data_IF_773953788954
#
_entry.id   IF_773953788954
#
_cell.length_a   1.000
_cell.length_b   1.000
_cell.length_c   1.000
_cell.angle_alpha   90.00
_cell.angle_beta   90.00
_cell.angle_gamma   90.00
#
_symmetry.space_group_name_H-M   'P 1'
#
loop_
_entity.id
_entity.type
_entity.pdbx_description
1 polymer ?
#
# COMPACT_ATOMS: atom_id res chain seq x y z
N UNK A 1 25.71 23.83 -30.23
CA UNK A 1 25.09 24.66 -30.60
C UNK A 1 24.12 24.75 -29.03
N UNK A 2 24.09 25.39 -28.56
CA UNK A 2 23.39 25.56 -27.15
C UNK A 2 21.93 25.57 -27.22
N UNK A 3 20.68 24.66 -27.54
CA UNK A 3 19.61 24.52 -27.94
C UNK A 3 19.06 24.72 -26.50
N UNK A 4 18.43 25.80 -26.70
CA UNK A 4 17.49 26.26 -25.30
C UNK A 4 15.70 25.61 -25.44
N UNK A 5 15.24 24.68 -23.95
CA UNK A 5 14.14 24.10 -24.06
C UNK A 5 13.37 25.31 -23.37
N UNK A 6 12.15 25.60 -23.89
CA UNK A 6 11.84 26.55 -22.78
C UNK A 6 10.18 25.83 -22.97
N UNK A 7 9.09 26.21 -22.26
CA UNK A 7 8.27 25.98 -21.41
C UNK A 7 6.82 25.92 -22.62
N UNK A 8 6.46 24.90 -23.32
CA UNK A 8 5.34 25.37 -24.75
C UNK A 8 4.11 25.98 -24.14
N UNK A 9 3.47 26.24 -25.10
CA UNK A 9 2.11 27.46 -24.91
C UNK A 9 0.89 26.14 -24.33
N UNK A 10 0.97 26.95 -22.38
CA UNK A 10 -0.07 26.17 -21.05
C UNK A 10 -1.25 26.57 -21.60
N UNK A 11 -1.55 27.50 -22.76
CA UNK A 11 -2.77 28.38 -22.41
C UNK A 11 -2.23 29.86 -21.24
N UNK A 12 -3.63 30.51 -21.01
CA UNK A 12 -3.51 31.36 -19.95
C UNK A 12 -3.16 31.80 -18.61
N UNK A 13 -2.45 30.66 -18.42
CA UNK A 13 -2.28 30.38 -17.15
C UNK A 13 -0.65 30.79 -16.56
N UNK A 14 -0.89 31.88 -15.88
CA UNK A 14 0.66 32.58 -14.83
C UNK A 14 0.99 31.95 -13.86
N UNK A 15 1.99 31.50 -13.64
CA UNK A 15 2.72 31.26 -12.27
C UNK A 15 2.23 29.96 -12.24
N UNK A 16 2.21 28.93 -12.68
CA UNK A 16 2.18 26.97 -12.29
C UNK A 16 3.04 26.78 -11.64
N UNK A 17 3.14 25.85 -11.05
CA UNK A 17 4.29 24.85 -10.15
C UNK A 17 4.79 23.36 -10.66
N UNK A 18 5.98 23.24 -10.36
CA UNK A 18 6.44 21.77 -10.81
C UNK A 18 6.56 20.95 -9.76
N UNK A 19 5.45 19.69 -9.91
CA UNK A 19 5.36 18.48 -8.64
C UNK A 19 6.53 17.94 -9.27
N UNK A 20 6.97 17.76 -10.22
CA UNK A 20 8.12 16.26 -10.63
C UNK A 20 9.15 17.30 -11.46
N UNK A 21 10.87 16.65 -11.55
CA UNK A 21 11.54 16.89 -12.31
C UNK A 21 11.85 15.31 -12.72
N UNK A 22 11.74 14.65 -14.04
CA UNK A 22 11.77 13.30 -14.67
C UNK A 22 13.11 12.93 -15.31
N UNK A 23 13.54 14.05 -15.57
CA UNK A 23 15.23 13.74 -15.53
C UNK A 23 16.13 14.67 -14.53
N UNK A 24 17.38 13.98 -15.03
CA UNK A 24 18.67 14.04 -14.20
C UNK A 24 19.79 14.67 -15.06
N UNK A 25 20.73 15.61 -14.15
CA UNK A 25 21.76 16.37 -15.60
C UNK A 25 22.37 14.95 -16.39
N UNK A 26 22.69 15.50 -17.76
CA UNK A 26 23.31 14.54 -17.95
C UNK A 26 22.88 12.92 -18.72
N UNK A 27 21.08 13.02 -18.79
CA UNK A 27 20.13 11.89 -18.95
C UNK A 27 20.24 12.45 -20.75
N UNK A 28 20.15 11.62 -21.11
CA UNK A 28 20.09 11.25 -22.69
C UNK A 28 18.57 11.91 -23.30
N UNK A 29 18.11 12.32 -23.47
CA UNK A 29 16.16 12.67 -24.10
C UNK A 29 15.90 12.50 -25.29
N UNK A 30 15.05 11.75 -25.45
CA UNK A 30 15.00 11.71 -26.99
C UNK A 30 13.22 12.84 -27.31
N UNK A 31 13.25 13.60 -28.78
CA UNK A 31 12.08 13.58 -28.83
C UNK A 31 10.65 13.43 -28.28
N UNK A 32 10.46 14.53 -28.10
CA UNK A 32 8.45 13.71 -27.14
C UNK A 32 8.55 13.25 -26.16
N UNK A 33 9.84 13.05 -25.70
CA UNK A 33 9.94 12.18 -23.91
C UNK A 33 9.40 13.11 -22.95
N UNK A 34 8.75 12.98 -21.82
CA UNK A 34 8.10 13.61 -20.84
C UNK A 34 9.40 14.34 -19.71
N UNK A 35 9.54 15.50 -19.79
CA UNK A 35 10.95 16.15 -18.86
C UNK A 35 10.28 16.40 -17.23
N UNK A 36 9.15 17.23 -17.76
CA UNK A 36 8.45 17.92 -16.37
C UNK A 36 6.58 18.00 -15.87
N UNK A 37 6.51 17.38 -14.49
CA UNK A 37 5.11 17.59 -14.31
C UNK A 37 4.66 18.74 -13.89
N UNK A 38 3.86 19.46 -14.55
CA UNK A 38 3.53 20.56 -13.89
C UNK A 38 1.99 20.38 -13.41
N UNK A 39 1.46 21.23 -12.21
CA UNK A 39 0.53 21.48 -11.23
C UNK A 39 -0.55 22.68 -12.33
N UNK A 40 -1.63 22.54 -13.03
CA UNK A 40 -2.36 23.57 -13.15
C UNK A 40 -4.22 23.40 -11.95
N UNK A 41 -4.49 24.42 -12.15
CA UNK A 41 -5.68 24.77 -11.09
C UNK A 41 -6.62 23.31 -11.37
N UNK A 42 -6.23 22.68 -12.55
CA UNK A 42 -7.70 21.63 -13.10
C UNK A 42 -6.98 20.40 -13.15
N UNK A 43 -5.59 20.16 -13.70
CA UNK A 43 -5.12 19.38 -13.99
C UNK A 43 -3.21 19.02 -13.76
N UNK A 44 -3.06 18.14 -14.24
CA UNK A 44 -1.69 17.96 -14.31
C UNK A 44 -1.19 17.80 -15.52
N UNK A 45 -0.21 18.57 -16.06
CA UNK A 45 0.07 18.36 -17.72
C UNK A 45 1.72 18.16 -17.74
N UNK A 46 1.95 16.99 -18.44
CA UNK A 46 3.16 17.00 -18.82
C UNK A 46 3.73 17.55 -20.05
N UNK A 47 4.70 17.94 -19.73
CA UNK A 47 5.74 18.82 -20.78
C UNK A 47 6.76 17.88 -21.55
N UNK A 48 6.45 17.46 -23.23
CA UNK A 48 7.64 16.67 -23.92
C UNK A 48 8.47 17.62 -24.50
N UNK A 49 9.70 17.08 -24.22
CA UNK A 49 11.01 17.03 -24.87
C UNK A 49 10.92 17.72 -26.25
N UNK A 50 11.01 18.93 -26.56
CA UNK A 50 11.35 19.53 -28.20
C UNK A 50 12.47 18.76 -28.94
N UNK A 51 13.74 18.67 -28.31
CA UNK A 51 14.96 18.41 -28.78
C UNK A 51 15.41 16.80 -28.59
N UNK A 52 16.71 16.03 -29.39
CA UNK A 52 16.62 15.20 -28.71
C UNK A 52 18.53 15.59 -28.27
N UNK A 53 18.71 14.81 -27.41
CA UNK A 53 20.05 15.16 -26.62
C UNK A 53 20.92 15.36 -25.47
N UNK A 54 21.41 15.47 -24.97
CA UNK A 54 21.93 15.38 -23.63
C UNK A 54 21.71 16.44 -23.08
N UNK A 55 21.36 16.48 -21.42
CA UNK A 55 21.19 17.94 -20.62
C UNK A 55 22.21 18.47 -19.81
N UNK A 56 22.86 19.17 -19.95
CA UNK A 56 23.86 20.00 -19.31
C UNK A 56 23.91 20.40 -18.57
N UNK A 57 22.40 21.39 -18.38
CA UNK A 57 22.30 21.84 -16.43
C UNK A 57 20.91 21.62 -16.79
N UNK A 58 20.68 21.79 -15.36
CA UNK A 58 18.41 21.80 -14.90
C UNK A 58 18.65 23.22 -14.23
N UNK A 59 18.08 24.13 -14.51
CA UNK A 59 17.60 25.46 -13.55
C UNK A 59 16.94 25.44 -12.77
N UNK A 60 16.27 24.64 -12.69
CA UNK A 60 14.81 25.08 -12.14
C UNK A 60 14.56 23.07 -10.99
N UNK A 61 14.16 23.45 -10.12
CA UNK A 61 13.72 22.84 -8.58
C UNK A 61 12.46 22.49 -8.64
N UNK A 62 12.26 21.17 -8.08
CA UNK A 62 11.18 20.26 -7.25
C UNK A 62 9.95 22.12 -6.45
N UNK A 63 8.89 22.29 -6.72
CA UNK A 63 8.44 23.60 -6.45
C UNK A 63 8.44 24.95 -7.22
N UNK A 64 9.45 25.36 -7.78
CA UNK A 64 9.51 26.98 -8.55
C UNK A 64 8.53 26.75 -9.95
N UNK A 65 8.50 28.01 -9.74
CA UNK A 65 7.00 29.08 -10.38
C UNK A 65 7.39 29.32 -11.83
N UNK A 66 6.97 28.59 -12.71
CA UNK A 66 7.63 28.32 -14.41
C UNK A 66 6.01 29.39 -14.58
N UNK A 67 6.85 30.41 -15.61
CA UNK A 67 5.60 31.10 -17.02
C UNK A 67 5.78 30.40 -18.62
N UNK A 68 5.08 30.99 -19.12
CA UNK A 68 4.96 30.71 -20.46
C UNK A 68 6.53 31.17 -21.19
N UNK A 69 7.44 30.01 -21.73
CA UNK A 69 8.70 30.84 -22.03
C UNK A 69 9.86 30.75 -21.16
N UNK A 70 9.39 30.25 -19.76
CA UNK A 70 10.49 30.00 -18.93
C UNK A 70 11.76 28.96 -19.56
N UNK A 71 13.44 29.18 -19.00
CA UNK A 71 14.35 28.19 -19.50
C UNK A 71 13.85 27.36 -18.58
N UNK A 72 14.09 25.79 -19.06
CA UNK A 72 13.92 25.09 -18.22
C UNK A 72 15.49 24.14 -18.37
N UNK A 73 15.79 23.94 -19.42
CA UNK A 73 17.53 23.17 -19.74
C UNK A 73 18.14 23.57 -20.89
N UNK A 74 19.45 23.41 -20.93
CA UNK A 74 19.83 23.83 -22.02
C UNK A 74 20.56 22.37 -22.28
N UNK A 75 20.41 22.05 -23.62
CA UNK A 75 20.92 20.87 -24.46
C UNK A 75 22.36 21.10 -25.11
N UNK A 76 23.37 20.19 -25.48
CA UNK A 76 24.31 20.12 -26.71
C UNK A 76 24.73 19.58 -26.94
N UNK A 77 24.09 19.52 -28.50
CA UNK A 77 24.71 18.53 -29.29
C UNK A 77 26.06 17.76 -29.82
N UNK A 78 25.88 16.89 -29.61
CA UNK A 78 27.76 15.78 -30.02
C UNK A 78 27.90 14.41 -29.32
N UNK A 79 28.04 13.80 -30.51
CA UNK A 79 28.03 12.32 -30.26
C UNK A 79 29.60 11.77 -30.14
N UNK A 80 29.26 11.08 -29.19
CA UNK A 80 30.86 10.01 -28.80
C UNK A 80 32.06 10.81 -27.85
N UNK A 81 32.51 10.40 -26.57
CA UNK A 81 33.22 9.42 -26.08
C UNK A 81 33.46 9.91 -24.68
N UNK A 82 33.50 8.74 -23.94
CA UNK A 82 34.61 8.09 -22.75
C UNK A 82 34.52 9.34 -21.47
N UNK A 83 33.90 8.95 -20.19
CA UNK A 83 34.41 8.50 -19.05
C UNK A 83 35.33 10.06 -17.97
N UNK A 84 34.11 10.06 -16.92
CA UNK A 84 34.57 10.06 -16.01
C UNK A 84 34.20 10.75 -14.50
N UNK A 85 33.99 9.50 -13.89
CA UNK A 85 33.19 9.53 -12.13
C UNK A 85 34.34 10.38 -11.37
N UNK A 86 34.12 11.41 -10.54
CA UNK A 86 34.67 11.38 -9.24
C UNK A 86 33.68 12.53 -8.47
N UNK A 87 33.57 11.72 -7.26
CA UNK A 87 33.22 12.69 -6.00
C UNK A 87 32.91 11.79 -4.84
N UNK A 88 34.08 11.13 -4.41
CA UNK A 88 34.39 10.71 -2.91
C UNK A 88 33.10 10.03 -2.33
N UNK A 89 33.22 8.92 -1.92
CA UNK A 89 32.52 8.30 -0.96
C UNK A 89 33.39 7.78 -0.15
N UNK A 90 33.36 8.22 1.28
CA UNK A 90 34.33 7.84 2.64
C UNK A 90 34.63 5.99 2.23
N UNK A 91 35.61 5.93 2.43
CA UNK A 91 36.52 4.44 2.21
C UNK A 91 35.63 3.21 3.22
N UNK A 92 35.44 3.43 4.10
CA UNK A 92 34.11 2.79 5.32
C UNK A 92 32.84 2.59 4.88
N UNK A 93 32.24 2.92 4.74
CA UNK A 93 31.22 2.22 3.72
C UNK A 93 31.20 1.50 2.65
N UNK A 94 31.95 1.02 2.03
CA UNK A 94 32.37 0.31 0.89
C UNK A 94 32.60 -1.32 1.45
N UNK A 95 33.29 -0.76 2.41
CA UNK A 95 33.65 -1.85 2.91
C UNK A 95 32.72 -2.92 3.67
N UNK A 96 31.32 -2.14 4.18
CA UNK A 96 30.54 -2.56 5.47
C UNK A 96 29.49 -3.27 3.57
N UNK A 97 29.38 -2.31 3.06
CA UNK A 97 28.34 -2.92 1.51
C UNK A 97 29.06 -4.15 1.11
N UNK A 98 30.57 -4.30 0.81
CA UNK A 98 31.53 -5.82 0.40
C UNK A 98 31.20 -6.55 1.75
N UNK A 99 30.77 -6.27 2.69
CA UNK A 99 30.79 -7.39 3.65
C UNK A 99 29.19 -7.52 3.29
N UNK A 100 28.55 -7.10 3.36
CA UNK A 100 26.70 -7.18 3.36
C UNK A 100 26.62 -7.99 1.96
N UNK A 101 26.97 -7.98 0.81
CA UNK A 101 27.63 -8.79 -0.54
C UNK A 101 27.48 -10.03 0.03
N UNK A 102 28.84 -10.18 0.20
CA UNK A 102 29.76 -11.44 0.84
C UNK A 102 28.71 -11.95 1.73
N UNK A 103 27.78 -11.64 2.01
CA UNK A 103 26.95 -12.55 3.62
C UNK A 103 25.56 -13.22 2.58
N UNK A 104 24.80 -11.93 1.24
CA UNK A 104 24.23 -12.42 1.12
C UNK A 104 24.37 -13.10 -0.21
N UNK A 105 26.21 -13.37 -0.81
CA UNK A 105 26.06 -14.30 -1.74
C UNK A 105 26.81 -15.84 -1.67
N UNK A 106 26.98 -15.95 -0.04
CA UNK A 106 27.12 -17.17 1.17
C UNK A 106 26.03 -18.39 1.36
N UNK A 107 25.51 -17.73 1.01
CA UNK A 107 23.30 -18.35 1.82
C UNK A 107 22.63 -18.47 0.76
N UNK A 108 22.66 -19.25 -0.50
CA UNK A 108 22.12 -19.45 -1.38
C UNK A 108 21.98 -21.56 -1.27
N UNK A 109 21.30 -21.81 -0.19
CA UNK A 109 21.07 -23.48 -0.70
C UNK A 109 19.97 -23.49 -1.40
N UNK A 110 20.10 -24.26 -2.82
CA UNK A 110 19.20 -24.77 -3.44
C UNK A 110 17.97 -25.16 -3.07
N UNK A 111 17.03 -24.42 -3.41
CA UNK A 111 15.46 -24.70 -3.14
C UNK A 111 15.29 -25.13 -4.62
N UNK A 112 15.25 -26.98 -4.69
CA UNK A 112 14.98 -27.46 -5.93
C UNK A 112 12.99 -27.91 -6.07
N UNK A 113 12.74 -26.99 -6.75
CA UNK A 113 11.22 -26.97 -7.39
C UNK A 113 10.98 -28.35 -7.00
N UNK A 114 10.21 -28.84 -5.95
CA UNK A 114 9.23 -29.88 -5.99
C UNK A 114 7.81 -29.33 -6.24
N UNK A 115 7.30 -29.56 -7.59
CA UNK A 115 6.04 -29.35 -7.99
C UNK A 115 5.24 -30.14 -7.48
N UNK A 116 5.03 -30.09 -5.69
CA UNK A 116 4.00 -30.90 -5.16
C UNK A 116 2.88 -29.89 -5.12
N UNK A 117 1.55 -30.59 -6.17
CA UNK A 117 0.31 -29.64 -6.11
C UNK A 117 -0.21 -30.08 -4.79
N UNK A 118 -0.44 -28.65 -4.21
CA UNK A 118 -1.54 -29.02 -2.93
C UNK A 118 -2.52 -29.75 -3.09
N UNK A 119 -1.70 -31.13 -2.53
CA UNK A 119 -3.32 -32.51 -2.47
C UNK A 119 -4.48 -31.11 -1.04
N UNK A 120 -5.63 -31.19 -1.44
CA UNK A 120 -6.41 -30.77 -1.52
C UNK A 120 -7.14 -31.91 -0.57
N UNK A 121 -6.45 -31.71 0.59
CA UNK A 121 -7.07 -32.46 2.03
C UNK A 121 -7.70 -31.49 2.91
N UNK A 122 -8.98 -30.85 1.83
CA UNK A 122 -9.61 -29.68 2.97
C UNK A 122 -11.06 -31.18 3.49
N UNK A 123 -10.59 -32.09 4.82
CA UNK A 123 -10.96 -32.33 5.35
C UNK A 123 -10.55 -31.86 6.87
N UNK A 124 -10.80 -30.33 6.93
CA UNK A 124 -10.60 -30.01 8.14
C UNK A 124 -12.12 -30.10 8.24
N UNK A 125 -13.04 -30.93 8.89
CA UNK A 125 -14.37 -30.69 9.44
C UNK A 125 -14.46 -29.44 10.25
N UNK A 126 -14.73 -28.13 9.96
CA UNK A 126 -15.07 -26.88 10.42
C UNK A 126 -16.44 -27.36 10.81
N UNK A 127 -15.91 -27.37 12.42
CA UNK A 127 -16.74 -27.49 13.46
C UNK A 127 -17.64 -26.19 13.31
N UNK A 128 -18.47 -25.74 12.71
CA UNK A 128 -19.20 -24.85 13.03
C UNK A 128 -19.69 -24.24 14.09
N UNK A 129 -19.32 -23.88 15.37
CA UNK A 129 -19.54 -23.74 16.84
C UNK A 129 -21.07 -23.11 16.20
N UNK A 130 -22.63 -23.78 16.31
CA UNK A 130 -23.74 -22.85 16.12
C UNK A 130 -23.62 -21.82 17.27
N UNK A 131 -23.08 -20.74 16.49
CA UNK A 131 -23.57 -19.25 17.04
C UNK A 131 -24.75 -18.99 17.18
N UNK A 132 -25.57 -19.65 17.87
CA UNK A 132 -26.61 -19.34 18.52
C UNK A 132 -27.27 -17.97 18.80
N UNK A 133 -26.67 -16.88 18.86
CA UNK A 133 -27.28 -15.74 19.25
C UNK A 133 -26.06 -14.63 18.32
N UNK A 134 -26.78 -14.04 17.25
CA UNK A 134 -26.66 -13.17 16.88
C UNK A 134 -27.74 -12.47 16.85
N UNK A 135 -27.91 -11.41 18.19
CA UNK A 135 -29.77 -11.06 18.37
C UNK A 135 -29.30 -9.22 17.40
N UNK A 136 -30.13 -9.77 16.04
CA UNK A 136 -30.21 -8.50 15.30
C UNK A 136 -31.24 -7.48 16.31
N UNK A 137 -31.23 -6.44 15.74
CA UNK A 137 -32.17 -5.68 16.72
C UNK A 137 -33.56 -5.79 15.86
N UNK A 138 -33.51 -6.32 14.54
CA UNK A 138 -34.84 -7.06 13.78
C UNK A 138 -35.58 -7.83 14.50
N UNK A 139 -35.32 -8.65 15.73
CA UNK A 139 -36.03 -9.59 16.11
C UNK A 139 -37.25 -8.93 17.08
N UNK A 140 -37.49 -7.69 16.84
CA UNK A 140 -39.02 -7.08 17.17
C UNK A 140 -40.17 -8.06 16.04
N UNK A 141 -39.99 -7.99 14.96
CA UNK A 141 -40.92 -8.49 14.23
C UNK A 141 -41.04 -9.81 15.22
N UNK A 142 -42.23 -10.47 15.92
CA UNK A 142 -42.37 -11.63 16.16
C UNK A 142 -42.76 -12.36 15.11
N UNK A 143 -42.05 -13.66 15.09
CA UNK A 143 -41.98 -14.64 14.17
C UNK A 143 -42.96 -15.40 13.67
N UNK A 144 -43.88 -15.36 12.55
CA UNK A 144 -44.91 -15.53 11.86
C UNK A 144 -45.31 -17.41 12.06
N UNK A 145 -43.73 -18.03 11.66
CA UNK A 145 -43.83 -19.18 11.21
C UNK A 145 -42.44 -19.70 12.20
N UNK A 146 -42.05 -20.25 13.42
CA UNK A 146 -40.51 -20.40 13.94
C UNK A 146 -40.47 -21.69 13.11
N UNK A 147 -41.26 -22.86 12.81
CA UNK A 147 -40.69 -24.23 12.18
C UNK A 147 -39.81 -23.81 10.87
N UNK A 148 -40.83 -22.77 9.64
CA UNK A 148 -40.22 -22.80 8.38
C UNK A 148 -38.65 -21.45 9.01
N UNK A 149 -38.49 -20.75 9.86
CA UNK A 149 -37.80 -19.98 10.27
C UNK A 149 -36.59 -21.40 10.28
N UNK A 150 -36.62 -22.27 10.85
CA UNK A 150 -35.88 -23.09 11.68
C UNK A 150 -35.28 -23.94 10.21
N UNK A 151 -36.16 -24.23 9.58
CA UNK A 151 -35.71 -25.07 8.18
C UNK A 151 -35.31 -24.42 6.94
N UNK A 152 -35.26 -23.22 7.24
CA UNK A 152 -34.85 -22.43 6.14
C UNK A 152 -32.92 -21.84 6.54
N UNK A 153 -33.11 -21.73 8.23
CA UNK A 153 -31.54 -22.43 8.45
C UNK A 153 -30.93 -23.76 8.01
N UNK A 154 -31.58 -24.50 8.81
CA UNK A 154 -31.35 -25.96 8.73
C UNK A 154 -30.52 -26.14 7.18
N UNK A 155 -31.43 -25.39 6.35
CA UNK A 155 -31.39 -25.97 4.69
C UNK A 155 -30.04 -24.59 4.52
N UNK A 156 -29.67 -23.81 4.99
CA UNK A 156 -28.62 -22.70 4.65
C UNK A 156 -27.40 -23.62 5.26
N UNK A 157 -27.37 -24.36 6.55
CA UNK A 157 -26.14 -24.60 6.92
C UNK A 157 -25.93 -26.19 6.38
N UNK A 158 -26.93 -27.02 6.31
CA UNK A 158 -26.44 -28.04 5.04
C UNK A 158 -25.61 -28.02 3.74
N UNK A 159 -25.86 -26.53 3.31
CA UNK A 159 -25.42 -25.96 1.86
C UNK A 159 -24.13 -25.94 2.36
N UNK A 160 -23.65 -25.26 3.74
CA UNK A 160 -22.51 -24.77 4.25
C UNK A 160 -21.87 -25.34 4.46
N UNK A 161 -22.03 -26.84 4.89
CA UNK A 161 -21.44 -28.55 5.27
C UNK A 161 -20.87 -29.01 3.71
N UNK A 162 -21.92 -29.07 3.05
CA UNK A 162 -21.38 -29.71 1.81
C UNK A 162 -21.05 -28.99 0.88
N UNK A 163 -21.19 -27.82 0.39
CA UNK A 163 -20.67 -27.08 -0.95
C UNK A 163 -19.76 -25.72 -0.20
N UNK A 164 -19.80 -25.45 1.05
CA UNK A 164 -19.02 -24.37 1.18
C UNK A 164 -19.21 -23.08 1.73
N UNK A 165 -18.60 -22.21 2.31
CA UNK A 165 -19.33 -20.76 2.88
C UNK A 165 -19.40 -20.04 1.21
N UNK A 166 -18.58 -20.15 0.32
CA UNK A 166 -18.81 -19.34 -1.01
C UNK A 166 -20.15 -19.60 -1.88
N UNK A 167 -21.18 -20.98 -2.03
CA UNK A 167 -21.82 -21.28 -2.25
C UNK A 167 -23.22 -20.75 -1.66
N UNK A 168 -22.85 -20.76 -0.76
CA UNK A 168 -23.82 -20.16 0.62
C UNK A 168 -24.44 -18.85 0.43
N UNK A 169 -22.72 -17.76 0.38
CA UNK A 169 -23.08 -16.60 -0.22
C UNK A 169 -23.66 -16.06 -1.10
N UNK A 170 -23.67 -17.41 -2.65
CA UNK A 170 -24.18 -16.57 -3.29
C UNK A 170 -25.29 -17.05 -3.53
N UNK A 171 -25.93 -18.17 -2.89
CA UNK A 171 -27.63 -18.65 -2.65
C UNK A 171 -28.28 -16.99 -1.88
N UNK A 172 -27.57 -17.03 -1.17
CA UNK A 172 -28.04 -15.38 -0.21
C UNK A 172 -28.29 -14.27 -0.95
N UNK A 173 -27.39 -14.22 -1.68
CA UNK A 173 -27.25 -13.10 -2.74
C UNK A 173 -28.44 -12.94 -4.11
N UNK A 174 -28.85 -14.34 -4.28
CA UNK A 174 -29.95 -14.89 -4.89
C UNK A 174 -31.13 -14.69 -4.26
N UNK A 175 -31.45 -15.18 -3.10
CA UNK A 175 -32.49 -14.46 -2.03
C UNK A 175 -33.04 -13.31 -2.03
N UNK A 176 -31.78 -12.28 -1.46
CA UNK A 176 -31.71 -10.77 -1.31
C UNK A 176 -32.04 -10.29 -2.67
N UNK A 177 -31.96 -10.29 -3.26
CA UNK A 177 -32.47 -9.98 -5.03
C UNK A 177 -33.39 -10.63 -5.02
N UNK A 178 -33.99 -11.99 -5.52
CA UNK A 178 -35.76 -11.96 -5.26
C UNK A 178 -36.26 -10.93 -4.25
N UNK A 179 -36.34 -11.14 -2.82
CA UNK A 179 -36.27 -10.00 -2.02
C UNK A 179 -36.65 -8.67 -2.63
N UNK A 180 -35.62 -8.33 -3.30
CA UNK A 180 -35.76 -6.52 -3.14
C UNK A 180 -36.94 -6.67 -4.74
N UNK A 181 -36.83 -7.50 -5.77
CA UNK A 181 -37.77 -7.76 -6.86
C UNK A 181 -39.19 -7.99 -6.42
N UNK A 182 -39.44 -8.46 -4.87
CA UNK A 182 -40.67 -9.03 -4.49
C UNK A 182 -41.16 -7.56 -3.54
N UNK A 183 -40.38 -6.44 -3.70
CA UNK A 183 -40.95 -5.50 -3.13
C UNK A 183 -40.30 -5.29 -1.89
N UNK A 184 -39.42 -6.16 -0.88
CA UNK A 184 -39.02 -6.21 0.43
C UNK A 184 -38.03 -5.00 0.44
N UNK A 185 -37.97 -4.16 1.16
CA UNK A 185 -37.26 -3.10 1.45
C UNK A 185 -36.10 -3.35 2.68
N UNK A 186 -35.72 -4.63 2.15
CA UNK A 186 -33.90 -4.60 3.13
C UNK A 186 -33.15 -3.97 2.80
N UNK A 187 -32.86 -2.98 3.86
CA UNK A 187 -31.35 -1.60 4.12
C UNK A 187 -30.44 -2.71 3.71
N UNK A 188 -29.58 -2.43 2.33
CA UNK A 188 -28.34 -3.38 2.10
C UNK A 188 -27.11 -3.11 3.40
N UNK A 189 -27.34 -4.19 3.79
CA UNK A 189 -25.52 -4.28 4.83
C UNK A 189 -24.64 -4.70 4.46
N UNK A 190 -23.81 -3.52 3.92
CA UNK A 190 -22.58 -4.00 3.73
C UNK A 190 -21.46 -4.31 4.72
N UNK A 191 -21.73 -4.40 5.88
CA UNK A 191 -20.93 -4.58 6.77
C UNK A 191 -21.31 -5.69 7.25
N UNK A 192 -19.70 -6.66 7.33
CA UNK A 192 -19.60 -8.30 7.91
C UNK A 192 -19.96 -7.91 9.47
N UNK A 193 -20.46 -9.09 10.02
CA UNK A 193 -20.34 -8.82 11.75
C UNK A 193 -19.01 -8.46 12.12
N UNK A 194 -19.34 -8.02 13.84
CA UNK A 194 -18.20 -7.38 13.95
C UNK A 194 -17.45 -9.08 14.92
N UNK A 195 -17.53 -9.62 13.96
CA UNK A 195 -16.01 -10.60 14.68
C UNK A 195 -14.85 -11.11 13.17
N UNK A 196 -13.94 -11.66 14.15
CA UNK A 196 -12.44 -11.47 13.24
C UNK A 196 -12.63 -12.80 11.92
N UNK A 197 -12.39 -11.74 10.79
CA UNK A 197 -12.57 -12.75 9.37
C UNK A 197 -12.15 -14.34 9.11
N UNK A 198 -10.74 -14.28 10.15
CA UNK A 198 -10.10 -15.27 10.06
C UNK A 198 -9.98 -16.10 11.24
N UNK A 199 -10.93 -17.21 11.42
CA UNK A 199 -10.86 -17.96 12.51
C UNK A 199 -10.14 -18.88 12.71
N UNK A 200 -10.00 -19.31 14.37
CA UNK A 200 -8.55 -19.82 15.01
C UNK A 200 -8.23 -21.24 14.06
N UNK A 201 -9.09 -21.37 13.32
CA UNK A 201 -8.58 -23.27 12.50
C UNK A 201 -7.76 -22.65 11.50
N UNK A 202 -7.76 -21.65 10.50
CA UNK A 202 -7.48 -20.88 9.48
C UNK A 202 -6.21 -19.80 10.24
N UNK A 203 -6.14 -19.97 11.29
CA UNK A 203 -4.82 -18.93 11.72
C UNK A 203 -3.75 -19.68 11.53
N UNK A 204 -2.91 -18.85 10.28
CA UNK A 204 -1.44 -19.62 10.72
C UNK A 204 -0.56 -18.97 11.91
N UNK A 205 0.39 -19.85 12.51
CA UNK A 205 1.34 -19.91 13.14
C UNK A 205 1.95 -18.70 13.04
N UNK A 206 2.29 -17.65 13.77
CA UNK A 206 3.95 -17.02 13.72
C UNK A 206 5.06 -18.06 13.88
N UNK A 207 6.39 -17.50 12.82
CA UNK A 207 7.47 -18.30 12.92
C UNK A 207 8.52 -17.65 14.07
N UNK A 208 8.05 -16.31 14.58
CA UNK A 208 8.93 -16.18 15.23
C UNK A 208 8.96 -16.49 17.31
N UNK A 209 9.34 -16.14 17.60
CA UNK A 209 9.56 -15.91 19.18
C UNK A 209 9.32 -15.06 19.82
N UNK A 210 7.74 -15.38 20.17
CA UNK A 210 7.20 -14.49 20.63
C UNK A 210 7.37 -13.87 21.97
N UNK A 211 7.92 -14.69 22.66
CA UNK A 211 8.93 -13.84 24.13
C UNK A 211 9.60 -12.86 23.51
N UNK A 212 10.54 -13.19 23.07
CA UNK A 212 11.75 -12.63 22.41
C UNK A 212 11.06 -11.19 21.83
N UNK A 213 9.90 -11.12 20.88
CA UNK A 213 9.75 -10.19 20.19
C UNK A 213 8.72 -9.38 20.93
N UNK A 214 8.20 -10.01 22.38
CA UNK A 214 7.16 -8.90 23.15
C UNK A 214 8.49 -8.07 23.99
N UNK A 215 9.45 -9.00 24.33
CA UNK A 215 10.45 -8.29 25.19
C UNK A 215 11.12 -7.19 24.32
N UNK A 216 11.23 -6.86 22.89
CA UNK A 216 11.84 -6.07 21.66
C UNK A 216 10.82 -5.27 21.98
N UNK A 217 9.41 -5.43 21.83
CA UNK A 217 7.82 -4.62 21.97
C UNK A 217 8.15 -3.87 23.33
N UNK A 218 8.40 -4.20 23.98
CA UNK A 218 8.20 -3.38 25.67
C UNK A 218 9.72 -2.30 25.44
N UNK A 219 11.01 -2.87 25.09
CA UNK A 219 12.30 -1.81 25.49
C UNK A 219 11.51 -0.44 24.10
N UNK A 220 10.97 -1.06 22.82
CA UNK A 220 10.74 0.30 21.71
C UNK A 220 9.59 0.96 22.16
N UNK A 221 8.52 0.55 22.78
CA UNK A 221 7.96 1.44 23.32
C UNK A 221 8.16 2.73 24.79
N UNK A 222 9.14 1.64 25.47
CA UNK A 222 9.56 2.26 26.48
C UNK A 222 10.52 3.61 25.89
N UNK A 223 11.73 3.33 24.96
CA UNK A 223 12.41 4.05 24.52
C UNK A 223 11.42 5.13 23.71
N UNK A 224 10.37 5.22 23.08
CA UNK A 224 9.81 5.92 22.23
C UNK A 224 9.02 6.79 23.34
N UNK A 225 8.47 6.51 24.46
CA UNK A 225 7.61 6.93 25.66
C UNK A 225 8.87 7.72 26.21
N UNK A 226 9.96 7.23 26.59
CA UNK A 226 11.22 8.13 26.96
C UNK A 226 11.54 9.57 25.91
N UNK A 227 11.65 9.36 24.95
CA UNK A 227 11.86 10.55 23.88
C UNK A 227 10.68 11.28 23.86
N UNK A 228 10.21 11.19 24.09
CA UNK A 228 8.56 12.16 23.91
C UNK A 228 8.33 12.87 25.47
N UNK A 229 8.72 12.09 26.62
CA UNK A 229 8.64 12.66 28.11
C UNK A 229 9.99 13.62 28.36
N UNK A 230 11.46 13.46 27.51
CA UNK A 230 12.14 14.17 27.41
C UNK A 230 11.84 15.13 26.78
N UNK A 231 11.07 15.34 25.45
CA UNK A 231 11.30 16.38 24.24
C UNK A 231 10.42 17.45 25.56
N UNK A 232 9.17 16.92 26.23
CA UNK A 232 8.38 17.46 26.62
C UNK A 232 9.28 18.50 27.28
N UNK A 233 10.44 17.85 28.58
CA UNK A 233 11.01 18.33 29.92
C UNK A 233 11.41 19.58 29.28
N UNK A 234 12.29 19.60 27.66
CA UNK A 234 12.85 20.65 27.42
C UNK A 234 11.83 21.73 26.97
N UNK A 235 10.84 21.44 26.25
CA UNK A 235 9.83 22.24 25.09
C UNK A 235 8.46 21.45 25.32
N UNK A 236 7.71 22.44 26.24
CA UNK A 236 6.67 22.07 27.06
C UNK A 236 5.15 21.90 25.35
N UNK A 237 5.58 22.88 24.98
CA UNK A 237 4.74 23.40 23.25
C UNK A 237 5.30 21.80 22.49
N UNK A 238 5.65 21.27 22.71
CA UNK A 238 6.03 20.12 20.99
C UNK A 238 5.47 18.94 21.26
N UNK A 239 4.53 18.89 22.70
CA UNK A 239 3.34 17.97 22.74
C UNK A 239 4.41 16.07 22.11
N UNK A 240 3.60 15.28 22.04
CA UNK A 240 3.45 14.15 21.55
C UNK A 240 2.24 13.48 21.89
N UNK A 241 2.35 12.38 20.96
CA UNK A 241 1.54 11.35 20.82
C UNK A 241 1.49 9.65 21.40
N UNK A 242 1.88 9.59 22.48
CA UNK A 242 2.36 7.90 23.22
C UNK A 242 1.45 7.11 22.78
N UNK A 243 0.30 7.75 22.81
CA UNK A 243 -0.69 6.71 22.78
C UNK A 243 -1.06 5.95 21.61
N UNK A 244 -1.10 6.64 20.04
CA UNK A 244 -1.37 6.01 19.24
C UNK A 244 -0.07 5.27 18.60
N UNK A 245 1.27 5.15 19.22
CA UNK A 245 2.08 4.27 18.82
C UNK A 245 2.43 3.17 19.78
N UNK A 246 1.50 3.47 21.11
CA UNK A 246 1.22 2.12 21.84
C UNK A 246 0.31 1.31 21.65
N UNK A 247 -0.64 1.98 21.18
CA UNK A 247 -2.23 0.97 20.43
C UNK A 247 -1.63 -0.12 19.18
N UNK A 248 -0.63 1.08 18.20
CA UNK A 248 -0.23 0.30 17.14
C UNK A 248 1.05 -0.45 17.10
N UNK A 249 1.62 -0.61 18.26
CA UNK A 249 3.15 -1.15 18.43
C UNK A 249 3.08 -2.75 17.85
N UNK A 250 2.26 -3.07 17.99
CA UNK A 250 1.51 -4.77 17.78
C UNK A 250 1.96 -4.81 15.86
N UNK A 251 1.61 -4.06 15.73
CA UNK A 251 0.95 -4.38 14.19
C UNK A 251 2.59 -3.63 13.30
N UNK A 252 3.00 -2.55 13.86
CA UNK A 252 4.66 -2.38 13.45
C UNK A 252 5.39 -3.61 13.38
N UNK A 253 5.05 -4.26 14.52
CA UNK A 253 6.25 -4.83 14.63
C UNK A 253 6.12 -6.57 14.30
N UNK A 254 4.90 -6.88 13.79
CA UNK A 254 4.70 -8.54 13.42
C UNK A 254 5.31 -8.62 11.56
#
# INVERSE_FOLDING_TARGET
>A
MNLEIKVPDIGDFKNVEIIEVLIKEGDQIKKNDPILTLESDKSSVEVPSPFDGKISSIKVKVGDKVSKGSLIATLSNGDSSKIKDNKSILPETEKIIQEAEKVLKKNEPEKKIIEEEPKQNFETKVEFKKFTNYSSEQDNIGDVDPQETIEWIDSLNSVVERDGPKRANYLLGKLINQAYISGSNLPYNQKTPYINTIPREMEAKSPGDQVLENKIRSLIRWNAACMVVRANKKLPELGGHIATFASAATLYDV
#
